data_IF_759554256072
#
_entry.id   IF_759554256072
#
_cell.length_a   1.000
_cell.length_b   1.000
_cell.length_c   1.000
_cell.angle_alpha   90.00
_cell.angle_beta   90.00
_cell.angle_gamma   90.00
#
_symmetry.space_group_name_H-M   'P 1'
#
loop_
_entity.id
_entity.type
_entity.pdbx_description
1 polymer ?
#
# COMPACT_ATOMS: atom_id res chain seq x y z
N UNK A 1 -34.65 15.76 41.62
CA UNK A 1 -33.97 14.71 41.98
C UNK A 1 -34.48 14.04 43.61
N UNK A 2 -35.37 14.30 43.59
CA UNK A 2 -35.94 14.14 45.12
C UNK A 2 -36.90 12.39 45.38
N UNK A 3 -36.68 11.61 44.23
CA UNK A 3 -37.84 10.27 44.51
C UNK A 3 -37.12 9.13 43.60
N UNK A 4 -35.63 8.81 43.36
CA UNK A 4 -35.25 7.88 43.21
C UNK A 4 -34.76 6.88 44.59
N UNK A 5 -35.29 5.62 44.58
CA UNK A 5 -34.51 4.61 45.49
C UNK A 5 -32.90 4.98 44.93
N UNK A 6 -32.73 4.31 46.41
CA UNK A 6 -30.52 3.90 46.34
C UNK A 6 -30.39 3.30 45.29
N UNK A 7 -31.12 2.18 44.91
CA UNK A 7 -31.33 0.98 43.37
C UNK A 7 -31.02 2.16 42.00
N UNK A 8 -32.07 3.00 42.16
CA UNK A 8 -32.32 3.39 40.69
C UNK A 8 -31.21 4.48 40.53
N UNK A 9 -30.20 4.91 41.38
CA UNK A 9 -29.41 6.06 41.75
C UNK A 9 -28.06 5.41 40.94
N UNK A 10 -27.73 4.16 41.77
CA UNK A 10 -26.86 2.89 41.46
C UNK A 10 -26.78 2.49 40.04
N UNK A 11 -28.33 2.05 39.75
CA UNK A 11 -28.28 1.41 38.45
C UNK A 11 -27.70 2.78 37.54
N UNK A 12 -28.78 4.14 37.65
CA UNK A 12 -27.98 5.08 36.68
C UNK A 12 -26.61 5.71 36.78
N UNK A 13 -25.81 5.17 37.90
CA UNK A 13 -24.47 5.85 37.84
C UNK A 13 -23.60 4.24 36.68
N UNK A 14 -23.88 3.42 37.39
CA UNK A 14 -23.34 1.85 36.27
C UNK A 14 -23.52 1.94 34.93
N UNK A 15 -24.65 2.71 34.79
CA UNK A 15 -25.42 2.82 32.99
C UNK A 15 -25.04 3.63 32.49
N UNK A 16 -24.22 5.18 33.50
CA UNK A 16 -23.59 6.14 32.57
C UNK A 16 -21.59 5.41 32.44
N UNK A 17 -21.30 4.96 33.54
CA UNK A 17 -19.92 4.32 33.72
C UNK A 17 -19.77 3.78 33.04
N UNK A 18 -21.18 2.79 32.14
CA UNK A 18 -21.24 1.72 31.02
C UNK A 18 -20.83 2.63 29.69
N UNK A 19 -21.57 3.46 29.56
CA UNK A 19 -21.63 4.49 28.32
C UNK A 19 -19.99 5.15 27.94
N UNK A 20 -19.66 5.53 29.02
CA UNK A 20 -18.55 6.13 28.82
C UNK A 20 -17.51 5.24 28.80
N UNK A 21 -17.23 3.91 29.21
CA UNK A 21 -16.59 3.07 28.89
C UNK A 21 -16.89 2.83 27.37
N UNK A 22 -17.99 2.31 26.90
CA UNK A 22 -18.22 1.87 25.48
C UNK A 22 -17.53 3.34 24.99
N UNK A 23 -18.00 4.19 24.77
CA UNK A 23 -17.11 5.41 24.13
C UNK A 23 -15.68 5.34 24.12
N UNK A 24 -14.92 4.82 25.22
CA UNK A 24 -13.79 5.31 25.21
C UNK A 24 -13.16 4.07 24.47
N UNK A 25 -13.87 2.68 24.50
CA UNK A 25 -12.98 1.66 23.71
C UNK A 25 -13.69 1.60 22.18
N UNK A 26 -14.52 2.58 22.11
CA UNK A 26 -14.38 2.78 20.15
C UNK A 26 -13.56 3.66 20.10
N UNK A 27 -13.65 4.82 20.94
CA UNK A 27 -12.54 5.64 20.41
C UNK A 27 -11.10 5.03 20.30
N UNK A 28 -10.75 4.13 21.29
CA UNK A 28 -9.60 3.07 21.68
C UNK A 28 -9.37 2.60 19.96
N UNK A 29 -10.89 2.14 19.49
CA UNK A 29 -10.38 0.93 18.66
C UNK A 29 -10.22 1.95 17.51
N UNK A 30 -10.83 3.45 17.33
CA UNK A 30 -10.28 4.23 15.96
C UNK A 30 -9.29 4.74 16.18
N UNK A 31 -8.37 5.35 17.01
CA UNK A 31 -6.82 5.30 17.32
C UNK A 31 -6.10 3.95 16.53
N UNK A 32 -6.24 3.09 17.39
CA UNK A 32 -5.57 1.68 16.79
C UNK A 32 -5.44 1.28 15.08
N UNK A 33 -6.85 1.59 14.78
CA UNK A 33 -6.90 1.11 13.40
C UNK A 33 -6.57 2.53 12.66
N UNK A 34 -6.20 4.17 12.66
CA UNK A 34 -5.63 4.67 12.03
C UNK A 34 -3.80 4.55 12.36
N UNK A 35 -3.66 3.99 13.75
CA UNK A 35 -2.11 3.41 13.50
C UNK A 35 -1.51 2.70 12.84
N UNK A 36 -2.70 1.82 12.86
CA UNK A 36 -2.11 0.14 11.50
C UNK A 36 -2.35 0.60 10.41
N UNK A 37 -3.58 1.61 10.08
CA UNK A 37 -3.21 1.83 8.71
C UNK A 37 -2.14 2.81 8.07
N UNK A 38 -1.75 3.74 9.00
CA UNK A 38 -0.11 4.62 8.66
C UNK A 38 0.62 3.69 9.01
N UNK A 39 0.77 2.56 9.50
CA UNK A 39 2.08 1.66 9.61
C UNK A 39 2.44 0.77 8.21
N UNK A 40 1.30 0.57 7.72
CA UNK A 40 0.83 -0.38 6.77
C UNK A 40 1.38 0.83 5.49
N UNK A 41 1.00 1.78 5.27
CA UNK A 41 1.18 3.01 4.22
C UNK A 41 2.99 3.25 4.26
N UNK A 42 3.80 3.55 5.41
CA UNK A 42 4.46 3.81 5.81
C UNK A 42 5.69 2.65 5.16
N UNK A 43 5.33 1.13 5.57
CA UNK A 43 6.15 0.69 5.01
C UNK A 43 5.56 0.19 3.52
N UNK A 44 4.48 -0.18 2.90
CA UNK A 44 4.69 0.12 1.60
C UNK A 44 5.64 1.12 0.98
N UNK A 45 5.47 2.70 1.49
CA UNK A 45 6.32 3.54 1.03
C UNK A 45 7.91 3.38 1.25
N UNK A 46 8.57 2.61 2.48
CA UNK A 46 10.03 1.97 2.43
C UNK A 46 10.51 1.16 1.32
N UNK A 47 9.18 0.03 1.36
CA UNK A 47 9.33 -0.65 0.03
C UNK A 47 9.73 -0.74 -1.34
N UNK A 48 8.64 0.54 -1.74
CA UNK A 48 8.91 1.65 -3.03
C UNK A 48 10.37 2.12 -3.23
N UNK A 49 10.59 2.92 -2.57
CA UNK A 49 12.07 3.59 -1.79
C UNK A 49 13.10 2.28 -2.15
N UNK A 50 13.02 1.29 -1.63
CA UNK A 50 14.37 0.03 -1.80
C UNK A 50 14.02 -0.31 -3.19
N UNK A 51 13.05 -0.43 -4.03
CA UNK A 51 13.01 -0.76 -5.21
C UNK A 51 13.95 0.69 -6.02
N UNK A 52 13.47 1.62 -5.82
CA UNK A 52 14.01 2.92 -6.43
C UNK A 52 15.39 2.67 -6.14
N UNK A 53 16.14 2.34 -5.32
CA UNK A 53 17.30 2.13 -5.08
C UNK A 53 18.24 1.06 -6.20
N UNK A 54 17.09 -0.22 -6.43
CA UNK A 54 17.52 -1.40 -6.83
C UNK A 54 17.66 -0.53 -8.04
N UNK A 55 17.00 0.09 -8.72
CA UNK A 55 16.83 0.64 -10.23
C UNK A 55 18.09 1.06 -10.09
N UNK A 56 18.23 2.64 -9.21
CA UNK A 56 18.93 3.22 -9.66
C UNK A 56 20.77 2.85 -9.45
N UNK A 57 20.77 1.38 -8.64
CA UNK A 57 22.15 0.35 -8.72
C UNK A 57 22.22 -0.26 -9.72
N UNK A 58 21.52 -0.48 -10.51
CA UNK A 58 21.57 -1.14 -11.85
C UNK A 58 21.36 0.03 -13.30
N UNK A 59 20.85 1.12 -12.74
CA UNK A 59 21.38 2.33 -13.52
C UNK A 59 22.86 2.65 -13.90
N UNK A 60 23.37 2.94 -12.39
CA UNK A 60 24.73 3.29 -12.30
C UNK A 60 25.87 2.07 -13.14
N UNK A 61 25.06 1.27 -12.73
CA UNK A 61 26.49 0.17 -13.60
C UNK A 61 26.19 -0.18 -15.14
N UNK A 62 24.69 0.93 -15.58
CA UNK A 62 24.74 0.76 -16.75
C UNK A 62 25.75 2.00 -17.07
N UNK A 63 25.30 2.75 -16.67
CA UNK A 63 25.79 4.57 -16.57
C UNK A 63 27.69 4.19 -16.58
N UNK A 64 28.10 3.51 -15.89
CA UNK A 64 29.48 2.83 -15.74
C UNK A 64 30.04 1.82 -16.71
N UNK A 65 29.47 1.59 -18.03
CA UNK A 65 29.76 0.72 -19.06
C UNK A 65 29.77 -0.76 -18.33
N UNK A 66 29.80 -1.11 -17.42
CA UNK A 66 29.45 -2.42 -16.89
C UNK A 66 28.61 -3.81 -17.22
N UNK A 67 27.35 -3.07 -17.67
CA UNK A 67 26.49 -3.86 -18.35
C UNK A 67 25.98 -2.58 -19.20
N UNK A 68 25.13 -3.45 -20.39
CA UNK A 68 24.08 -2.44 -21.09
C UNK A 68 22.95 -2.01 -20.30
N UNK A 69 22.43 -0.87 -20.73
CA UNK A 69 21.24 -0.59 -20.69
C UNK A 69 20.05 -1.55 -19.70
N UNK A 70 19.93 -2.39 -21.62
CA UNK A 70 18.78 -3.32 -21.86
C UNK A 70 18.97 -4.35 -20.45
N UNK A 71 20.06 -4.94 -20.54
CA UNK A 71 20.69 -5.65 -19.06
C UNK A 71 20.47 -5.71 -17.84
N UNK A 72 20.66 -3.89 -17.01
CA UNK A 72 20.44 -3.19 -16.13
C UNK A 72 18.87 -3.24 -15.87
N UNK A 73 17.85 -2.38 -16.98
CA UNK A 73 17.17 -2.98 -17.09
C UNK A 73 16.27 -4.03 -16.24
N UNK A 74 16.70 -5.33 -17.05
CA UNK A 74 16.24 -6.63 -16.87
C UNK A 74 16.49 -7.19 -15.52
N UNK A 75 17.61 -6.78 -14.58
CA UNK A 75 18.10 -7.53 -13.78
C UNK A 75 17.66 -6.62 -12.43
N UNK A 76 17.20 -5.23 -13.00
CA UNK A 76 16.52 -4.42 -11.66
C UNK A 76 14.93 -4.88 -12.04
N UNK A 77 14.24 -5.46 -12.90
CA UNK A 77 12.96 -5.91 -12.91
C UNK A 77 12.71 -7.36 -12.68
N UNK A 78 13.96 -8.14 -12.53
CA UNK A 78 14.11 -9.12 -12.06
C UNK A 78 14.23 -9.81 -10.48
N UNK A 79 14.93 -8.62 -10.29
CA UNK A 79 15.10 -8.28 -8.59
C UNK A 79 13.94 -7.79 -8.00
N UNK A 80 13.40 -6.66 -8.27
CA UNK A 80 12.08 -6.01 -7.60
C UNK A 80 10.71 -7.26 -8.09
N UNK A 81 10.71 -8.22 -9.00
CA UNK A 81 9.89 -8.66 -9.50
C UNK A 81 9.76 -9.76 -8.74
N UNK A 82 11.10 -10.41 -7.48
CA UNK A 82 11.32 -11.63 -6.57
C UNK A 82 10.79 -10.91 -5.34
N UNK A 83 10.65 -9.76 -4.81
CA UNK A 83 10.30 -9.18 -3.81
C UNK A 83 8.46 -9.44 -3.31
N UNK A 84 8.75 -10.09 -2.24
CA UNK A 84 7.41 -10.57 -1.89
C UNK A 84 7.39 -10.31 -0.47
N UNK A 85 6.07 -9.84 0.19
CA UNK A 85 5.97 -9.42 1.82
C UNK A 85 4.35 -10.19 2.24
N UNK A 86 4.47 -10.13 3.90
CA UNK A 86 3.17 -10.53 4.37
C UNK A 86 2.71 -11.49 3.96
N UNK A 87 1.68 -11.92 4.55
CA UNK A 87 0.89 -13.55 4.32
C UNK A 87 0.39 -13.40 3.14
N UNK A 88 0.35 -12.16 2.42
CA UNK A 88 -0.51 -12.36 0.96
C UNK A 88 0.50 -12.92 0.13
N UNK A 89 1.93 -12.83 0.30
CA UNK A 89 2.71 -12.43 -0.91
C UNK A 89 2.72 -11.29 -1.65
N UNK A 90 2.64 -10.21 -1.14
CA UNK A 90 2.25 -8.81 -1.45
C UNK A 90 3.60 -8.77 -2.34
N UNK A 91 3.34 -7.43 -3.34
CA UNK A 91 4.27 -7.56 -4.70
C UNK A 91 4.38 -5.94 -4.89
N UNK A 92 5.41 -5.51 -5.41
CA UNK A 92 5.21 -4.31 -6.43
C UNK A 92 5.09 -4.16 -7.57
N UNK A 93 4.62 -3.43 -8.33
CA UNK A 93 4.24 -3.35 -9.77
C UNK A 93 4.86 -1.86 -9.92
N UNK A 94 5.71 -2.19 -11.78
CA UNK A 94 6.16 -1.28 -12.18
C UNK A 94 5.81 -1.14 -13.63
N UNK A 95 5.72 0.31 -13.48
CA UNK A 95 4.99 0.55 -15.51
C UNK A 95 5.72 2.11 -15.65
N UNK A 96 5.47 1.88 -17.45
CA UNK A 96 5.90 2.72 -17.74
C UNK A 96 5.55 3.86 -17.75
N UNK A 97 6.03 5.12 -17.60
CA UNK A 97 5.68 6.54 -17.45
C UNK A 97 5.88 7.34 -18.58
N UNK A 98 6.76 7.29 -19.41
CA UNK A 98 7.55 7.94 -20.41
C UNK A 98 6.62 7.60 -21.40
N UNK A 99 6.37 9.33 -22.27
CA UNK A 99 5.51 8.89 -23.26
C UNK A 99 5.15 8.24 -24.63
N UNK A 100 7.00 7.23 -24.61
CA UNK A 100 6.78 5.66 -25.94
C UNK A 100 6.19 5.06 -25.00
N UNK A 101 6.04 4.69 -23.78
CA UNK A 101 5.66 3.40 -22.99
C UNK A 101 4.81 3.55 -21.72
N UNK A 102 3.75 4.28 -21.71
CA UNK A 102 3.07 4.86 -20.52
C UNK A 102 1.81 3.77 -20.36
N UNK A 103 1.95 3.23 -18.88
CA UNK A 103 1.14 2.02 -18.95
C UNK A 103 1.74 0.82 -19.58
N UNK A 104 2.70 0.54 -19.92
CA UNK A 104 3.24 -0.76 -19.73
C UNK A 104 3.75 -1.19 -19.31
N UNK A 105 3.46 -2.68 -18.44
CA UNK A 105 3.57 -3.12 -17.07
C UNK A 105 4.98 -4.00 -17.31
N UNK A 106 5.89 -3.18 -16.43
CA UNK A 106 7.42 -4.72 -16.83
C UNK A 106 7.28 -5.05 -15.36
N UNK A 107 6.93 -5.07 -14.26
CA UNK A 107 6.69 -6.07 -13.12
C UNK A 107 5.66 -5.80 -12.45
N UNK A 108 5.22 -7.04 -12.01
CA UNK A 108 3.93 -8.18 -11.66
C UNK A 108 4.29 -9.26 -10.99
N UNK A 109 3.13 -9.32 -9.75
CA UNK A 109 3.17 -11.08 -9.53
C UNK A 109 2.26 -12.37 -10.76
N UNK A 110 1.57 -11.46 -11.32
CA UNK A 110 1.10 -12.13 -12.53
C UNK A 110 2.02 -12.32 -13.83
N UNK A 111 2.30 -12.89 -14.42
CA UNK A 111 3.12 -12.61 -14.98
C UNK A 111 2.88 -12.65 -16.85
N UNK A 112 0.98 -12.79 -16.82
CA UNK A 112 0.35 -12.28 -17.79
C UNK A 112 0.23 -10.46 -18.07
N UNK A 113 0.66 -10.40 -17.04
CA UNK A 113 1.01 -8.56 -17.58
C UNK A 113 1.88 -7.82 -17.36
N UNK A 114 2.93 -8.58 -17.52
CA UNK A 114 4.53 -8.29 -18.18
C UNK A 114 4.58 -7.64 -19.69
N UNK A 115 4.75 -6.83 -20.09
CA UNK A 115 5.12 -6.54 -20.88
C UNK A 115 3.63 -6.30 -21.99
N UNK A 116 3.09 -6.11 -21.26
CA UNK A 116 1.41 -5.79 -21.68
C UNK A 116 1.22 -3.83 -21.21
N UNK A 117 0.74 -3.91 -22.51
CA UNK A 117 0.02 -2.15 -21.99
C UNK A 117 -1.09 -2.10 -21.38
N UNK A 118 -1.44 -1.47 -20.45
CA UNK A 118 -2.79 -1.48 -19.42
C UNK A 118 -3.02 -0.20 -19.29
N UNK A 119 -2.71 0.66 -19.86
CA UNK A 119 -3.27 2.29 -19.40
C UNK A 119 -5.06 2.37 -19.73
N UNK A 120 -5.32 1.31 -20.57
CA UNK A 120 -6.94 1.70 -20.34
C UNK A 120 -7.86 0.73 -19.56
N UNK A 121 -7.14 -0.10 -19.11
CA UNK A 121 -7.51 -1.21 -18.04
C UNK A 121 -8.57 -0.55 -16.60
N UNK A 122 -9.54 -0.81 -16.69
CA UNK A 122 -10.36 -0.36 -15.79
C UNK A 122 -10.76 -1.48 -14.49
N UNK A 123 -10.48 -1.03 -13.87
CA UNK A 123 -11.02 -1.71 -11.98
C UNK A 123 -12.11 -2.42 -11.85
N UNK A 124 -12.40 -2.61 -10.98
CA UNK A 124 -14.03 -3.56 -10.85
C UNK A 124 -14.93 -2.30 -10.13
N UNK A 125 -14.47 -0.78 -10.22
CA UNK A 125 -15.11 0.07 -10.15
C UNK A 125 -15.33 1.28 -11.34
N UNK A 126 -14.45 0.81 -12.26
CA UNK A 126 -14.63 1.60 -13.60
C UNK A 126 -13.41 2.71 -13.62
N UNK A 127 -12.23 2.52 -12.89
CA UNK A 127 -11.42 3.89 -12.81
C UNK A 127 -10.40 3.37 -13.23
N UNK A 128 -9.64 4.41 -13.67
CA UNK A 128 -9.03 3.46 -14.68
C UNK A 128 -6.89 3.83 -14.12
N UNK A 129 -6.85 2.52 -13.47
CA UNK A 129 -6.20 2.36 -12.70
C UNK A 129 -4.24 2.48 -12.89
N UNK A 130 -4.66 2.85 -13.99
CA UNK A 130 -2.97 2.37 -14.28
C UNK A 130 -2.39 4.12 -14.76
N UNK A 131 -3.63 4.55 -15.16
CA UNK A 131 -3.59 6.10 -15.33
C UNK A 131 -3.32 6.71 -14.33
N UNK A 132 -4.05 6.35 -13.54
CA UNK A 132 -3.90 7.16 -11.68
C UNK A 132 -2.59 6.89 -11.22
N UNK A 133 -2.05 5.83 -11.10
CA UNK A 133 -0.99 5.60 -11.17
C UNK A 133 0.51 5.95 -11.62
N UNK A 134 0.38 6.25 -13.24
CA UNK A 134 1.24 7.07 -13.95
C UNK A 134 1.26 8.77 -13.79
N UNK A 135 0.01 9.00 -14.10
CA UNK A 135 0.16 10.25 -14.30
C UNK A 135 -1.05 11.10 -12.92
#
# INVERSE_FOLDING_TARGET
MRHLTVYNRFATIIAVLTVVFVAALAAQVMVLRNTVIEERRTKVFDLVEAAKKILSNYEEKAKAGKISAEEARQLAFDAIGAMRWGKSADYLGVYGAGSANAGVTYVHANPKYINVNRWDYKDNQGQLLIQNIVG
#
